data_IF_450540044244
#
_entry.id   IF_450540044244
#
_cell.length_a   1.000
_cell.length_b   1.000
_cell.length_c   1.000
_cell.angle_alpha   90.00
_cell.angle_beta   90.00
_cell.angle_gamma   90.00
#
_symmetry.space_group_name_H-M   'P 1'
#
loop_
_entity.id
_entity.type
_entity.pdbx_description
1 polymer ?
#
# COMPACT_ATOMS: atom_id res chain seq x y z
N UNK A 1 7.96 3.47 -19.11
CA UNK A 1 6.60 3.71 -18.20
C UNK A 1 6.81 4.17 -17.70
N UNK A 2 5.59 5.18 -17.38
CA UNK A 2 5.54 6.69 -16.52
C UNK A 2 5.10 5.94 -14.64
N UNK A 3 6.02 6.68 -13.76
CA UNK A 3 5.92 5.99 -12.57
C UNK A 3 4.43 5.54 -12.03
N UNK A 4 3.14 6.19 -12.40
CA UNK A 4 1.71 6.33 -12.48
C UNK A 4 1.25 5.62 -13.34
N UNK A 5 1.87 5.06 -14.30
CA UNK A 5 1.25 3.41 -14.65
C UNK A 5 0.61 2.39 -13.78
N UNK A 6 -0.81 1.67 -14.36
CA UNK A 6 -0.96 1.40 -13.60
C UNK A 6 0.09 -0.09 -12.94
N UNK A 7 0.17 -0.50 -11.90
CA UNK A 7 1.01 -1.46 -11.45
C UNK A 7 0.83 -2.58 -12.89
N UNK A 8 2.43 -3.09 -12.85
CA UNK A 8 2.80 -4.33 -13.66
C UNK A 8 2.14 -5.21 -12.98
N UNK A 9 1.52 -6.24 -14.29
CA UNK A 9 0.36 -7.36 -14.07
C UNK A 9 -1.10 -7.15 -13.90
N UNK A 10 -1.10 -5.47 -13.55
CA UNK A 10 -2.35 -5.31 -13.17
C UNK A 10 -3.65 -4.23 -14.46
N UNK A 11 -4.87 -4.49 -14.31
CA UNK A 11 -5.62 -3.69 -15.12
C UNK A 11 -6.64 -3.27 -14.04
N UNK A 12 -6.91 -1.88 -14.67
CA UNK A 12 -7.46 -0.63 -13.63
C UNK A 12 -8.47 0.05 -14.37
N UNK A 13 -9.51 0.01 -13.30
CA UNK A 13 -10.93 0.60 -14.14
C UNK A 13 -11.23 1.64 -13.10
N UNK A 14 -11.74 2.98 -13.10
CA UNK A 14 -12.56 3.89 -12.04
C UNK A 14 -13.69 4.11 -12.39
N UNK A 15 -14.95 3.71 -11.88
CA UNK A 15 -16.25 4.10 -12.55
C UNK A 15 -16.56 4.90 -10.53
N UNK A 16 -17.45 6.24 -11.22
CA UNK A 16 -18.30 6.71 -10.42
C UNK A 16 -19.44 6.34 -9.10
N UNK A 17 -19.37 5.99 -7.80
CA UNK A 17 -19.85 5.38 -6.81
C UNK A 17 -19.05 4.71 -6.26
N UNK A 18 -19.72 3.29 -5.03
CA UNK A 18 -19.28 2.52 -4.88
C UNK A 18 -19.69 1.64 -5.80
N UNK A 19 -18.52 0.13 -5.06
CA UNK A 19 -19.24 -1.10 -5.96
C UNK A 19 -20.77 -1.97 -5.43
N UNK A 20 -21.05 -1.55 -4.06
CA UNK A 20 -22.09 -2.28 -3.56
C UNK A 20 -22.98 -1.35 -2.91
N UNK A 21 -23.21 0.21 -3.27
CA UNK A 21 -24.35 0.72 -2.14
C UNK A 21 -24.71 1.85 -3.08
N UNK A 22 -26.35 1.46 -3.97
CA UNK A 22 -27.07 1.87 -2.44
C UNK A 22 -27.53 3.55 -2.93
N UNK A 23 -26.56 4.13 -3.32
CA UNK A 23 -27.11 5.39 -3.91
C UNK A 23 -27.69 5.06 -5.15
N UNK A 24 -28.84 5.66 -4.84
CA UNK A 24 -29.89 5.68 -5.94
C UNK A 24 -29.77 7.16 -7.36
N UNK A 25 -28.35 7.12 -7.53
CA UNK A 25 -28.13 8.45 -8.41
C UNK A 25 -26.15 9.03 -8.12
N UNK A 26 -26.06 9.76 -8.86
CA UNK A 26 -24.90 10.01 -9.39
C UNK A 26 -24.45 10.64 -8.00
N UNK A 27 -22.83 10.14 -7.42
CA UNK A 27 -22.11 11.17 -6.29
C UNK A 27 -21.91 12.27 -6.92
N UNK A 28 -22.42 13.80 -6.40
CA UNK A 28 -22.08 15.21 -6.48
C UNK A 28 -20.79 15.27 -6.80
N UNK A 29 -20.29 16.11 -7.78
CA UNK A 29 -19.17 16.31 -8.64
C UNK A 29 -18.34 17.45 -7.15
N UNK A 30 -17.34 17.13 -7.22
CA UNK A 30 -16.16 17.79 -6.41
C UNK A 30 -15.27 18.46 -7.08
N UNK A 31 -14.95 20.07 -6.51
CA UNK A 31 -13.61 20.38 -6.96
C UNK A 31 -12.42 19.99 -6.24
N UNK A 32 -11.19 19.39 -6.71
CA UNK A 32 -10.03 18.79 -5.63
C UNK A 32 -9.20 19.98 -6.35
N UNK A 33 -8.80 20.87 -5.42
CA UNK A 33 -8.01 21.77 -6.01
C UNK A 33 -8.85 23.22 -7.27
N UNK A 34 -7.98 23.54 -7.94
CA UNK A 34 -8.43 24.80 -8.49
C UNK A 34 -9.00 24.26 -9.69
N UNK A 35 -9.25 23.40 -10.45
CA UNK A 35 -9.23 22.74 -11.89
C UNK A 35 -9.66 21.60 -12.35
N UNK A 36 -9.56 20.81 -11.02
CA UNK A 36 -9.80 18.95 -11.01
C UNK A 36 -10.75 18.66 -10.43
N UNK A 37 -12.00 18.31 -11.12
CA UNK A 37 -13.61 17.78 -11.03
C UNK A 37 -13.45 16.35 -10.88
N UNK A 38 -13.67 15.73 -9.68
CA UNK A 38 -14.16 14.26 -10.03
C UNK A 38 -15.47 14.01 -8.82
N UNK A 39 -16.09 12.58 -8.78
CA UNK A 39 -17.25 12.55 -8.28
C UNK A 39 -16.58 12.07 -6.51
N UNK A 40 -17.45 12.68 -5.41
CA UNK A 40 -16.88 12.70 -4.61
C UNK A 40 -16.60 11.66 -3.57
N UNK A 41 -17.61 10.69 -4.35
CA UNK A 41 -17.23 9.26 -4.30
C UNK A 41 -16.97 7.91 -5.69
N UNK A 42 -15.81 7.67 -5.79
CA UNK A 42 -15.55 6.70 -6.65
C UNK A 42 -15.32 5.22 -6.43
N UNK A 43 -15.01 4.06 -7.17
CA UNK A 43 -14.57 3.13 -6.94
C UNK A 43 -13.29 2.71 -8.39
N UNK A 44 -12.18 2.70 -7.83
CA UNK A 44 -10.84 1.55 -8.69
C UNK A 44 -11.27 0.39 -8.51
N UNK A 45 -11.53 -0.39 -9.51
CA UNK A 45 -11.34 -1.87 -9.92
C UNK A 45 -10.26 -2.23 -10.73
N UNK A 46 -9.30 -2.70 -9.55
CA UNK A 46 -7.40 -3.53 -10.42
C UNK A 46 -8.38 -5.35 -10.48
N UNK A 47 -7.53 -5.71 -11.50
CA UNK A 47 -7.96 -6.90 -11.71
C UNK A 47 -6.47 -7.39 -11.88
N UNK A 48 -5.96 -8.35 -11.04
CA UNK A 48 -4.59 -9.19 -11.41
C UNK A 48 -4.31 -10.18 -12.93
N UNK A 49 -3.57 -9.55 -14.12
CA UNK A 49 -3.71 -10.28 -15.14
C UNK A 49 -3.71 -12.04 -15.21
N UNK A 50 -3.22 -12.67 -13.99
CA UNK A 50 -2.74 -13.81 -14.30
C UNK A 50 -3.65 -14.44 -13.34
N UNK A 51 -4.19 -13.94 -12.40
CA UNK A 51 -4.98 -15.04 -10.95
C UNK A 51 -6.20 -14.40 -11.67
N UNK A 52 -6.63 -13.55 -11.89
CA UNK A 52 -8.04 -12.97 -12.44
C UNK A 52 -8.70 -12.23 -10.89
N UNK A 53 -7.60 -12.19 -10.07
CA UNK A 53 -7.99 -11.57 -8.86
C UNK A 53 -8.39 -10.25 -8.70
N UNK A 54 -9.48 -9.74 -8.13
CA UNK A 54 -9.89 -8.62 -8.27
C UNK A 54 -10.02 -7.57 -6.78
N UNK A 55 -9.49 -6.58 -7.12
CA UNK A 55 -9.32 -5.46 -6.07
C UNK A 55 -10.51 -4.20 -5.91
N UNK A 56 -11.69 -4.03 -5.08
CA UNK A 56 -12.27 -2.54 -4.97
C UNK A 56 -11.24 -1.45 -4.47
N UNK A 57 -11.36 -0.13 -4.81
CA UNK A 57 -10.53 0.53 -3.97
C UNK A 57 -11.33 1.95 -3.96
N UNK A 58 -11.73 2.12 -3.34
CA UNK A 58 -13.11 3.18 -2.69
C UNK A 58 -12.15 4.44 -2.11
N UNK A 59 -12.80 5.37 -3.08
CA UNK A 59 -12.07 6.61 -3.03
C UNK A 59 -13.27 7.96 -2.30
N UNK A 60 -13.13 8.76 -1.36
CA UNK A 60 -13.88 9.70 -1.10
C UNK A 60 -12.87 11.16 -1.27
N UNK A 61 -13.34 12.20 -2.48
CA UNK A 61 -12.72 13.16 -2.51
C UNK A 61 -13.76 14.16 -2.31
N UNK A 62 -13.17 15.05 -1.74
CA UNK A 62 -13.32 16.50 -0.93
C UNK A 62 -12.63 17.83 -1.21
N UNK A 63 -13.35 18.92 -1.06
CA UNK A 63 -12.91 20.17 -1.58
C UNK A 63 -11.91 20.21 -0.28
N UNK A 64 -10.59 20.88 -0.46
CA UNK A 64 -9.13 21.26 0.15
C UNK A 64 -8.56 19.68 0.41
N UNK A 65 -9.47 18.83 1.10
CA UNK A 65 -8.80 17.44 1.46
C UNK A 65 -8.27 16.44 0.44
N UNK A 66 -8.31 16.65 -0.98
CA UNK A 66 -8.14 15.94 -1.59
C UNK A 66 -8.83 14.57 -2.19
N UNK A 67 -8.23 13.62 -2.73
CA UNK A 67 -8.78 12.67 -2.74
C UNK A 67 -7.73 11.23 -1.78
N UNK A 68 -8.92 10.62 -0.85
CA UNK A 68 -8.43 9.78 0.27
C UNK A 68 -9.09 8.33 -0.11
N UNK A 69 -7.97 7.36 0.47
CA UNK A 69 -8.39 5.20 -0.07
C UNK A 69 -9.18 5.40 1.50
N UNK A 70 -10.80 5.35 1.60
CA UNK A 70 -11.05 4.90 2.64
C UNK A 70 -11.60 3.85 2.85
N UNK A 71 -11.63 2.46 1.31
CA UNK A 71 -11.68 1.05 1.83
C UNK A 71 -11.15 0.57 0.78
N UNK A 72 -10.48 -1.02 1.28
CA UNK A 72 -9.90 -1.54 0.04
C UNK A 72 -11.17 -2.98 0.16
N UNK A 73 -11.40 -4.05 -0.62
CA UNK A 73 -12.24 -4.60 -0.59
C UNK A 73 -12.14 -5.88 -1.74
N UNK A 74 -11.54 -7.15 -1.52
CA UNK A 74 -11.79 -8.49 -2.57
C UNK A 74 -12.68 -8.87 -2.74
N UNK A 75 -12.31 -9.81 -3.90
CA UNK A 75 -13.69 -10.69 -4.04
C UNK A 75 -13.46 -12.36 -3.35
N UNK A 76 -12.26 -12.34 -2.67
CA UNK A 76 -11.83 -13.69 -1.92
C UNK A 76 -11.68 -12.81 -0.21
N UNK A 77 -12.25 -13.64 0.41
CA UNK A 77 -12.28 -13.49 1.73
C UNK A 77 -10.76 -13.60 2.35
N UNK A 78 -10.18 -14.78 1.37
CA UNK A 78 -8.94 -15.25 2.12
C UNK A 78 -7.62 -14.53 1.94
N UNK A 79 -7.47 -13.00 1.23
CA UNK A 79 -6.55 -11.93 1.30
C UNK A 79 -6.66 -11.05 1.75
N UNK A 80 -5.86 -9.92 2.30
CA UNK A 80 -6.30 -9.36 2.68
C UNK A 80 -5.78 -7.87 1.94
N UNK A 81 -6.71 -7.68 1.23
CA UNK A 81 -7.15 -6.26 0.04
C UNK A 81 -6.28 -5.64 0.31
N UNK A 82 -6.03 -4.79 1.12
CA UNK A 82 -5.62 -3.61 1.49
C UNK A 82 -3.50 -4.03 1.74
N UNK A 83 -3.55 -5.29 1.95
CA UNK A 83 -2.00 -5.19 1.55
C UNK A 83 -1.74 -5.56 0.70
N UNK A 84 -2.49 -6.13 -0.14
CA UNK A 84 -2.04 -6.90 -1.46
C UNK A 84 -1.68 -5.13 -2.41
N UNK A 85 -3.07 -4.57 -1.92
CA UNK A 85 -2.60 -2.96 -2.67
C UNK A 85 -1.32 -2.87 -2.78
N UNK A 86 -1.28 -2.16 -1.08
CA UNK A 86 0.10 -1.44 -0.69
C UNK A 86 1.38 -2.25 -1.70
N UNK A 87 1.42 -3.58 -1.07
CA UNK A 87 2.22 -4.58 -1.74
C UNK A 87 2.40 -4.84 -3.74
N UNK A 88 1.05 -4.27 -4.14
CA UNK A 88 1.11 -3.76 -5.84
C UNK A 88 1.92 -2.61 -6.13
N UNK A 89 1.25 -1.51 -5.37
CA UNK A 89 1.19 -0.25 -5.51
C UNK A 89 1.23 0.56 -4.40
N UNK A 90 1.95 1.61 -4.08
CA UNK A 90 1.40 2.79 -3.25
C UNK A 90 0.20 3.06 -2.87
N UNK A 91 -0.84 3.34 -2.17
CA UNK A 91 -2.09 4.01 -2.07
C UNK A 91 -2.07 5.47 -2.96
N UNK A 92 -0.80 6.18 -3.13
CA UNK A 92 -0.78 7.30 -4.07
C UNK A 92 -0.65 6.72 -5.23
N UNK A 93 -0.18 6.18 -5.60
CA UNK A 93 -0.10 4.87 -7.25
C UNK A 93 -1.48 4.87 -7.73
N UNK A 94 -2.52 4.16 -6.61
CA UNK A 94 -3.31 3.99 -6.94
C UNK A 94 -4.55 4.89 -6.93
N UNK A 95 -4.60 6.16 -6.09
CA UNK A 95 -5.23 7.56 -6.00
C UNK A 95 -4.75 7.94 -7.73
N UNK A 96 -3.41 8.22 -8.09
CA UNK A 96 -3.32 8.85 -9.55
C UNK A 96 -3.83 8.46 -10.20
N UNK A 97 -4.15 6.44 -10.77
CA UNK A 97 -4.25 5.81 -11.67
C UNK A 97 -5.89 6.16 -11.79
N UNK A 98 -6.97 5.96 -10.57
CA UNK A 98 -8.20 6.27 -10.49
C UNK A 98 -8.41 7.88 -11.07
N UNK A 99 -7.82 9.05 -10.76
CA UNK A 99 -8.08 10.04 -10.92
C UNK A 99 -7.45 10.53 -12.82
N UNK A 100 -6.50 9.68 -13.36
CA UNK A 100 -6.66 9.26 -15.16
C UNK A 100 -7.64 8.70 -15.51
N UNK A 101 -8.09 7.60 -15.32
CA UNK A 101 -9.17 7.05 -15.33
C UNK A 101 -10.33 8.06 -15.29
N UNK A 102 -10.72 8.67 -14.16
CA UNK A 102 -11.79 9.68 -14.25
C UNK A 102 -11.61 10.58 -15.47
N UNK A 103 -10.68 10.68 -15.82
CA UNK A 103 -10.61 11.97 -16.93
C UNK A 103 -10.39 11.63 -18.33
N UNK A 104 -10.40 9.87 -18.57
CA UNK A 104 -10.28 9.37 -19.58
C UNK A 104 -11.89 9.37 -20.18
N UNK A 105 -12.33 8.96 -19.11
CA UNK A 105 -13.81 8.01 -18.92
C UNK A 105 -14.89 9.22 -19.32
N UNK A 106 -15.01 9.89 -20.26
CA UNK A 106 -16.04 10.84 -21.08
C UNK A 106 -17.84 10.23 -20.35
N UNK A 107 -17.54 8.39 -20.07
CA UNK A 107 -19.25 8.10 -19.77
C UNK A 107 -19.41 8.09 -18.60
N UNK A 108 -18.40 8.22 -17.74
CA UNK A 108 -18.28 8.25 -16.36
C UNK A 108 -18.14 9.90 -15.79
N UNK A 109 -18.06 10.95 -16.76
CA UNK A 109 -18.23 12.39 -16.92
C UNK A 109 -19.72 12.77 -17.47
N UNK A 110 -20.29 11.91 -18.07
CA UNK A 110 -22.04 11.80 -18.49
C UNK A 110 -22.51 11.17 -17.58
N UNK A 111 -22.64 10.02 -17.23
CA UNK A 111 -23.08 9.30 -15.71
C UNK A 111 -23.29 10.32 -14.94
N UNK A 112 -21.99 10.72 -14.20
CA UNK A 112 -21.98 11.92 -13.60
C UNK A 112 -23.37 12.84 -13.25
N UNK A 113 -23.79 12.90 -13.96
CA UNK A 113 -24.90 13.96 -14.18
C UNK A 113 -24.77 15.00 -15.31
N UNK A 114 -23.99 14.83 -16.39
CA UNK A 114 -23.55 15.75 -17.29
C UNK A 114 -23.12 17.01 -17.12
N UNK A 115 -21.65 16.86 -16.44
CA UNK A 115 -20.34 17.48 -16.49
C UNK A 115 -20.13 18.09 -18.02
N UNK A 116 -20.86 19.44 -18.31
CA UNK A 116 -20.47 19.71 -19.68
C UNK A 116 -18.74 20.48 -19.37
N UNK A 117 -18.24 20.26 -19.41
CA UNK A 117 -16.54 20.72 -20.23
C UNK A 117 -16.52 21.77 -20.80
N UNK A 118 -15.82 23.10 -20.00
CA UNK A 118 -15.54 24.08 -21.12
C UNK A 118 -15.47 24.17 -22.71
N UNK A 119 -15.70 24.93 -23.88
CA UNK A 119 -15.36 24.42 -24.86
C UNK A 119 -13.94 24.47 -24.63
N UNK A 120 -13.02 24.93 -24.41
CA UNK A 120 -11.73 24.87 -24.04
C UNK A 120 -11.45 23.38 -23.58
N UNK A 121 -11.81 22.98 -22.88
CA UNK A 121 -11.52 21.41 -22.29
C UNK A 121 -11.97 20.58 -23.80
N UNK A 122 -13.02 20.92 -24.06
CA UNK A 122 -13.41 19.62 -25.42
C UNK A 122 -12.91 19.92 -26.28
N UNK A 123 -12.00 20.90 -26.70
CA UNK A 123 -10.89 21.05 -27.75
C UNK A 123 -9.94 20.44 -27.33
N UNK A 124 -9.31 19.83 -26.30
CA UNK A 124 -8.18 19.32 -26.03
C UNK A 124 -8.48 17.75 -26.25
N UNK A 125 -6.88 17.46 -26.78
CA UNK A 125 -6.93 15.61 -26.94
C UNK A 125 -6.86 15.06 -26.22
N UNK A 126 -7.12 13.64 -26.08
CA UNK A 126 -7.08 12.96 -24.87
C UNK A 126 -5.54 12.89 -24.28
N UNK A 127 -4.64 13.16 -25.33
CA UNK A 127 -3.48 13.18 -24.59
C UNK A 127 -2.84 14.73 -23.78
N UNK A 128 -3.27 15.93 -24.40
CA UNK A 128 -3.64 16.91 -23.99
C UNK A 128 -4.51 16.90 -22.00
N UNK A 129 -5.27 16.22 -22.01
CA UNK A 129 -6.16 16.75 -21.10
C UNK A 129 -5.46 15.46 -19.99
N UNK A 130 -4.89 14.35 -20.60
CA UNK A 130 -4.12 13.53 -19.67
C UNK A 130 -2.81 14.60 -19.13
N UNK A 131 -1.86 15.16 -19.45
CA UNK A 131 -0.78 15.99 -19.56
C UNK A 131 -1.28 17.13 -18.57
N UNK A 132 -2.78 17.77 -18.55
CA UNK A 132 -3.35 18.48 -17.90
C UNK A 132 -3.62 18.05 -16.58
N UNK A 133 -4.33 16.71 -16.79
CA UNK A 133 -4.30 16.10 -15.26
C UNK A 133 -3.46 16.37 -14.54
N UNK A 134 -2.30 15.14 -15.04
CA UNK A 134 -0.72 14.94 -14.41
C UNK A 134 -0.39 16.30 -14.10
N UNK A 135 -0.15 17.56 -14.59
CA UNK A 135 -0.24 19.01 -14.22
C UNK A 135 -0.65 19.19 -12.27
N UNK A 136 -2.31 18.92 -12.79
CA UNK A 136 -2.95 19.78 -11.75
C UNK A 136 -3.06 18.59 -10.72
N UNK A 137 -2.61 17.23 -10.79
CA UNK A 137 -2.27 15.95 -9.51
C UNK A 137 -1.07 16.07 -9.12
N UNK A 138 0.14 16.81 -10.10
CA UNK A 138 1.18 16.68 -9.49
C UNK A 138 1.28 17.63 -7.94
N UNK A 139 0.83 18.90 -7.77
CA UNK A 139 1.03 19.42 -6.64
C UNK A 139 0.45 18.61 -5.34
N UNK A 140 -0.87 17.89 -5.52
CA UNK A 140 -1.30 16.77 -4.56
C UNK A 140 -0.69 15.85 -4.24
N UNK A 141 0.09 15.35 -5.56
CA UNK A 141 1.13 14.12 -5.36
C UNK A 141 2.45 14.53 -4.07
N UNK A 142 2.88 15.88 -4.47
CA UNK A 142 3.75 16.04 -3.82
C UNK A 142 3.22 17.04 -1.98
N UNK A 143 2.32 17.00 -1.70
CA UNK A 143 1.73 17.40 0.00
C UNK A 143 1.14 16.15 0.39
N UNK A 144 0.89 14.62 -0.32
CA UNK A 144 1.25 13.55 -0.02
C UNK A 144 2.06 13.20 0.21
N UNK A 145 2.61 12.38 1.95
CA UNK A 145 3.64 12.05 2.34
C UNK A 145 4.28 10.90 1.40
N UNK A 146 4.95 11.35 0.59
CA UNK A 146 5.92 10.17 -0.37
C UNK A 146 5.96 9.09 0.36
N UNK A 147 5.41 7.66 -0.62
CA UNK A 147 5.40 6.21 -0.01
C UNK A 147 7.02 6.25 0.77
N UNK A 148 7.17 5.82 2.19
CA UNK A 148 8.32 5.74 3.08
C UNK A 148 9.72 5.01 1.62
N UNK A 149 10.65 5.56 1.55
CA UNK A 149 11.12 5.69 0.29
C UNK A 149 11.95 3.82 0.40
N UNK A 150 10.90 3.42 -0.90
CA UNK A 150 10.84 2.33 -0.84
C UNK A 150 12.46 1.39 -0.63
N UNK A 151 11.88 0.71 0.10
CA UNK A 151 13.01 -0.14 0.46
C UNK A 151 13.72 -1.00 -1.26
N UNK A 152 14.48 -0.29 -1.55
CA UNK A 152 14.47 -1.50 -2.59
C UNK A 152 14.70 -2.58 -2.52
N UNK A 153 14.77 -3.63 -3.34
CA UNK A 153 15.28 -5.21 -3.43
C UNK A 153 16.76 -5.46 -3.24
N UNK A 154 16.86 -5.35 -2.13
CA UNK A 154 18.38 -5.24 -1.35
C UNK A 154 19.07 -3.90 -0.58
N UNK A 155 18.13 -2.99 -0.30
CA UNK A 155 18.13 -2.05 0.42
C UNK A 155 18.38 -2.93 2.03
N UNK A 156 19.63 -3.31 2.55
CA UNK A 156 20.01 -3.84 3.82
C UNK A 156 19.84 -3.10 4.65
N UNK A 157 18.39 -3.19 5.82
CA UNK A 157 17.79 -2.34 7.00
C UNK A 157 19.20 -1.96 7.63
N UNK A 158 19.07 -0.81 7.60
CA UNK A 158 20.26 -0.68 8.49
C UNK A 158 19.87 -0.60 9.87
N UNK A 159 19.91 -2.18 10.26
CA UNK A 159 20.16 -2.59 11.42
C UNK A 159 21.14 -1.57 12.31
N UNK A 160 20.22 -0.24 12.63
CA UNK A 160 20.56 0.44 14.07
C UNK A 160 20.97 -0.49 15.29
N UNK A 161 22.13 0.01 16.58
CA UNK A 161 22.78 0.03 17.30
C UNK A 161 21.02 -0.39 18.21
N UNK A 162 20.20 0.26 18.21
CA UNK A 162 19.17 0.43 18.67
C UNK A 162 18.10 -0.17 18.64
N UNK A 163 18.02 -0.48 17.72
CA UNK A 163 17.11 -1.54 16.94
C UNK A 163 17.62 -3.00 17.26
N UNK A 164 19.01 -3.18 17.53
CA UNK A 164 19.09 -4.73 17.66
C UNK A 164 19.56 -4.72 19.34
N UNK A 165 19.21 -3.49 19.88
CA UNK A 165 18.77 -3.49 21.55
C UNK A 165 17.57 -4.08 22.22
N UNK A 166 16.55 -3.47 21.26
CA UNK A 166 15.29 -4.18 20.98
C UNK A 166 15.18 -5.01 20.87
N UNK A 167 15.84 -6.03 19.92
CA UNK A 167 15.63 -7.28 19.44
C UNK A 167 16.36 -8.69 20.58
N UNK A 168 17.26 -8.17 21.21
CA UNK A 168 18.34 -8.66 22.77
C UNK A 168 17.21 -8.71 23.39
N UNK A 169 16.65 -7.61 23.46
CA UNK A 169 15.46 -7.42 25.28
C UNK A 169 14.43 -8.66 24.85
N UNK A 170 13.88 -8.38 23.26
CA UNK A 170 12.35 -9.95 23.30
C UNK A 170 13.02 -10.84 23.52
N UNK A 171 14.27 -11.27 22.85
CA UNK A 171 15.00 -12.92 22.74
C UNK A 171 15.37 -13.40 24.52
N UNK A 172 15.51 -12.32 24.94
CA UNK A 172 16.11 -12.44 26.40
C UNK A 172 14.96 -12.50 27.48
N UNK A 173 13.81 -12.40 27.44
CA UNK A 173 12.34 -11.96 27.46
C UNK A 173 11.65 -13.00 26.93
N UNK A 174 12.12 -13.90 26.21
CA UNK A 174 11.36 -15.24 25.83
C UNK A 174 12.05 -16.25 25.91
N UNK A 175 13.32 -16.03 26.31
CA UNK A 175 14.57 -17.33 26.53
C UNK A 175 14.15 -17.43 28.11
N UNK A 176 13.98 -16.43 28.93
CA UNK A 176 13.74 -16.29 30.03
C UNK A 176 12.19 -17.18 30.76
N UNK A 177 11.32 -16.96 29.64
CA UNK A 177 9.77 -17.40 29.91
C UNK A 177 9.98 -18.71 29.15
N UNK A 178 11.08 -19.35 28.63
CA UNK A 178 11.29 -20.68 28.46
C UNK A 178 10.57 -21.06 26.89
N UNK A 179 10.20 -19.86 26.03
CA UNK A 179 9.69 -19.64 25.17
C UNK A 179 10.57 -20.02 23.76
N UNK A 180 10.64 -20.20 22.62
CA UNK A 180 11.39 -20.47 21.45
C UNK A 180 11.92 -19.40 20.49
N UNK A 181 13.08 -18.62 21.52
CA UNK A 181 13.43 -16.99 21.67
C UNK A 181 13.38 -16.60 19.85
N UNK A 182 13.98 -17.15 19.63
CA UNK A 182 14.08 -16.74 17.75
C UNK A 182 13.05 -16.68 17.21
N UNK A 183 12.04 -17.58 17.34
CA UNK A 183 10.77 -17.12 17.22
C UNK A 183 9.62 -16.39 17.39
N UNK A 184 9.88 -15.92 18.75
CA UNK A 184 9.49 -14.69 19.50
C UNK A 184 9.94 -13.49 18.83
N UNK A 185 10.83 -13.11 18.32
CA UNK A 185 11.24 -12.42 17.80
C UNK A 185 11.11 -11.85 16.44
N UNK A 186 10.78 -13.06 15.18
CA UNK A 186 10.01 -13.42 14.08
C UNK A 186 8.69 -12.75 14.19
N UNK A 187 8.29 -13.42 15.47
CA UNK A 187 6.49 -12.71 15.54
C UNK A 187 6.30 -11.45 16.21
N UNK A 188 6.81 -11.04 16.92
CA UNK A 188 7.50 -9.61 17.35
C UNK A 188 7.17 -8.72 16.40
N UNK A 189 8.53 -8.60 15.90
CA UNK A 189 8.46 -7.74 14.58
C UNK A 189 8.07 -8.14 13.23
N UNK A 190 7.00 -9.16 13.08
CA UNK A 190 6.35 -9.53 11.83
C UNK A 190 7.48 -9.96 10.72
N UNK A 191 8.17 -10.81 10.85
CA UNK A 191 9.46 -10.85 9.87
C UNK A 191 9.85 -12.56 10.00
N UNK A 192 10.41 -12.70 8.52
CA UNK A 192 10.30 -14.17 8.57
C UNK A 192 11.28 -14.80 9.60
N UNK A 193 11.26 -16.04 9.76
CA UNK A 193 12.31 -16.64 10.91
C UNK A 193 13.39 -16.67 10.59
N UNK A 194 13.94 -16.50 9.40
CA UNK A 194 15.22 -16.41 8.46
C UNK A 194 16.05 -14.83 9.37
N UNK A 195 15.21 -14.41 9.11
CA UNK A 195 15.64 -12.29 8.91
C UNK A 195 15.48 -12.67 10.09
N UNK A 196 14.98 -12.77 11.43
CA UNK A 196 14.77 -12.87 12.93
C UNK A 196 16.44 -13.65 13.52
N UNK A 197 16.63 -14.24 12.89
CA UNK A 197 17.93 -15.16 13.05
C UNK A 197 18.88 -14.80 12.49
N UNK A 198 19.52 -13.73 11.56
CA UNK A 198 19.92 -12.54 11.05
C UNK A 198 20.50 -11.62 12.22
N UNK A 199 19.21 -11.25 12.91
CA UNK A 199 19.10 -9.84 13.90
C UNK A 199 19.50 -10.61 14.57
N UNK A 200 19.22 -11.29 15.24
CA UNK A 200 19.59 -12.30 16.87
C UNK A 200 20.83 -12.55 16.92
N UNK A 201 21.83 -13.12 15.33
CA UNK A 201 23.43 -13.46 15.25
C UNK A 201 23.67 -11.61 14.75
N UNK A 202 23.49 -10.86 14.49
CA UNK A 202 23.78 -9.24 14.58
C UNK A 202 24.08 -8.70 15.99
N UNK A 203 22.84 -9.14 16.92
CA UNK A 203 23.04 -9.22 18.19
C UNK A 203 24.03 -9.64 18.94
N UNK A 204 24.09 -10.80 18.71
CA UNK A 204 25.17 -11.51 19.18
C UNK A 204 26.32 -11.01 19.24
N UNK A 205 26.74 -10.23 17.82
CA UNK A 205 28.03 -9.95 17.44
C UNK A 205 28.68 -8.83 17.93
N UNK A 206 27.48 -7.90 18.25
CA UNK A 206 27.45 -6.29 19.32
C UNK A 206 27.70 -7.03 20.44
N UNK A 207 27.86 -8.24 21.42
CA UNK A 207 27.52 -8.09 22.64
C UNK A 207 26.35 -8.04 23.47
N UNK A 208 25.02 -7.80 22.76
CA UNK A 208 24.24 -7.35 23.37
C UNK A 208 23.37 -8.76 24.22
N UNK A 209 23.67 -9.76 23.95
CA UNK A 209 23.15 -11.25 24.04
C UNK A 209 24.35 -12.06 24.68
N UNK A 210 24.73 -11.80 25.47
CA UNK A 210 25.86 -12.14 26.41
C UNK A 210 27.22 -13.45 25.46
N UNK A 211 27.78 -13.58 25.92
CA UNK A 211 28.95 -14.61 25.32
C UNK A 211 28.00 -16.08 25.49
N UNK A 212 27.85 -16.69 24.67
CA UNK A 212 27.21 -18.08 24.13
C UNK A 212 28.19 -18.86 24.90
N UNK A 213 27.72 -19.75 25.55
CA UNK A 213 29.02 -20.65 26.32
C UNK A 213 29.54 -21.61 25.55
N UNK A 214 30.16 -21.47 24.75
CA UNK A 214 30.70 -22.96 23.82
C UNK A 214 30.96 -23.92 24.12
N UNK A 215 30.10 -24.76 24.15
CA UNK A 215 29.52 -25.95 24.32
C UNK A 215 28.23 -26.72 24.58
N UNK A 216 27.13 -25.62 24.72
CA UNK A 216 25.73 -26.05 24.73
C UNK A 216 24.98 -26.22 23.39
N UNK A 217 25.79 -27.83 23.00
CA UNK A 217 25.27 -28.13 21.61
C UNK A 217 24.60 -29.52 22.51
N UNK A 218 23.34 -29.30 22.40
CA UNK A 218 22.40 -30.12 22.32
C UNK A 218 22.47 -31.72 23.37
N UNK A 219 22.48 -31.23 24.65
CA UNK A 219 22.16 -32.41 25.74
C UNK A 219 20.99 -32.93 25.48
N UNK A 220 20.70 -33.78 24.65
CA UNK A 220 20.04 -34.92 24.45
C UNK A 220 20.24 -36.33 25.39
N UNK A 221 19.95 -35.79 27.00
CA UNK A 221 20.16 -36.52 28.00
C UNK A 221 18.77 -37.11 28.17
N UNK A 222 18.81 -37.89 27.44
CA UNK A 222 17.83 -39.07 27.73
C UNK A 222 18.06 -39.61 28.75
N UNK A 223 17.51 -39.33 30.00
CA UNK A 223 17.04 -40.74 30.98
C UNK A 223 16.67 -41.32 31.00
N UNK A 224 17.48 -42.74 30.74
CA UNK A 224 17.28 -44.47 30.87
C UNK A 224 17.42 -44.45 32.28
N UNK A 225 16.44 -44.21 33.65
CA UNK A 225 16.65 -44.70 34.55
C UNK A 225 15.26 -44.89 35.04
#
# INVERSE_FOLDING_TARGET
MHPYDTPEGWDYLAVPGWPYDRFQGNPPIVDIGDNFKVPSHFTGIATEKRSGMTIALCFHAAPGRGMNLVAVMGADELTFPLELAVKTGSVLKWKYVAAMQLVDDEAAVDAAGGWKRSEEQQALTTAQRKERARELLAPLLDQMPGPPPAQGPGGRRNLTPEHLATVAEVYRTAHEQGQPPTKTVADHFDISHSTAAKWVGAARKQGLLGQVRKGSRGSNERDEG
#
